data_IF_518796744201
#
_entry.id   IF_518796744201
#
_cell.length_a   1.000
_cell.length_b   1.000
_cell.length_c   1.000
_cell.angle_alpha   90.00
_cell.angle_beta   90.00
_cell.angle_gamma   90.00
#
_symmetry.space_group_name_H-M   'P 1'
#
loop_
_entity.id
_entity.type
_entity.pdbx_description
1 polymer ?
#
# COMPACT_ATOMS: atom_id res chain seq x y z
N UNK A 1 -75.93 72.59 -35.19
CA UNK A 1 -75.07 71.99 -34.52
C UNK A 1 -74.01 72.45 -34.49
N UNK A 2 -73.35 72.57 -33.31
CA UNK A 2 -72.32 73.87 -33.05
C UNK A 2 -71.05 73.64 -33.54
N UNK A 3 -70.64 74.90 -33.31
CA UNK A 3 -69.23 75.31 -34.15
C UNK A 3 -68.02 73.89 -33.82
N UNK A 4 -68.10 74.10 -31.82
CA UNK A 4 -67.17 73.01 -31.32
C UNK A 4 -67.14 71.82 -32.18
N UNK A 5 -68.17 71.35 -32.55
CA UNK A 5 -68.21 70.01 -33.28
C UNK A 5 -67.50 69.56 -35.15
N UNK A 6 -67.29 71.33 -35.15
CA UNK A 6 -66.57 71.26 -36.79
C UNK A 6 -65.14 71.30 -36.44
N UNK A 7 -65.24 71.86 -35.30
CA UNK A 7 -63.26 72.03 -35.00
C UNK A 7 -62.72 70.52 -34.33
N UNK A 8 -63.35 70.19 -33.59
CA UNK A 8 -62.97 68.62 -32.99
C UNK A 8 -63.28 67.68 -34.25
N UNK A 9 -64.12 67.88 -35.48
CA UNK A 9 -64.18 66.89 -36.58
C UNK A 9 -62.88 67.02 -37.83
N UNK A 10 -62.04 68.73 -37.61
CA UNK A 10 -61.61 68.74 -38.38
C UNK A 10 -59.86 68.48 -37.76
N UNK A 11 -59.95 68.60 -36.38
CA UNK A 11 -58.84 68.09 -35.97
C UNK A 11 -58.62 66.39 -35.96
N UNK A 12 -59.70 66.03 -36.00
CA UNK A 12 -59.57 64.59 -36.16
C UNK A 12 -59.71 63.68 -37.34
N UNK A 13 -59.73 64.41 -38.39
CA UNK A 13 -59.33 64.48 -39.54
C UNK A 13 -57.97 64.75 -40.13
N UNK A 14 -57.20 65.93 -39.26
CA UNK A 14 -55.82 65.92 -39.49
C UNK A 14 -54.76 64.57 -38.78
N UNK A 15 -55.11 64.36 -37.43
CA UNK A 15 -54.64 63.38 -37.17
C UNK A 15 -54.77 61.91 -37.94
N UNK A 16 -55.71 61.74 -38.71
CA UNK A 16 -56.06 60.53 -38.83
C UNK A 16 -55.46 60.27 -40.36
N UNK A 17 -55.58 61.97 -41.18
CA UNK A 17 -54.00 61.98 -42.25
C UNK A 17 -52.87 61.82 -41.99
N UNK A 18 -51.71 62.36 -40.54
CA UNK A 18 -50.79 62.18 -40.71
C UNK A 18 -50.75 60.57 -40.30
N UNK A 19 -51.56 60.07 -39.43
CA UNK A 19 -51.69 58.77 -39.33
C UNK A 19 -51.65 57.42 -40.47
N UNK A 20 -52.32 58.22 -41.58
CA UNK A 20 -52.08 57.08 -42.58
C UNK A 20 -50.77 57.35 -43.24
N UNK A 21 -50.73 58.61 -43.44
CA UNK A 21 -48.94 58.63 -43.43
C UNK A 21 -48.13 58.22 -43.03
N UNK A 22 -48.11 57.97 -42.09
CA UNK A 22 -47.07 57.77 -41.01
C UNK A 22 -47.18 55.84 -41.41
N UNK A 23 -48.71 55.41 -41.47
CA UNK A 23 -48.63 54.05 -42.05
C UNK A 23 -48.07 53.37 -43.26
N UNK A 24 -48.16 54.35 -44.61
CA UNK A 24 -47.87 54.71 -45.51
C UNK A 24 -46.34 54.05 -45.58
N UNK A 25 -45.65 55.11 -44.91
CA UNK A 25 -44.61 55.17 -44.88
C UNK A 25 -43.68 53.79 -44.25
N UNK A 26 -44.43 52.95 -43.63
CA UNK A 26 -43.65 52.09 -42.57
C UNK A 26 -44.30 50.92 -43.62
N UNK A 27 -45.19 50.90 -43.74
CA UNK A 27 -45.18 50.05 -45.19
C UNK A 27 -44.42 50.34 -46.35
N UNK A 28 -44.04 51.25 -47.28
CA UNK A 28 -43.32 51.12 -48.24
C UNK A 28 -41.77 51.19 -47.43
N UNK A 29 -41.39 51.10 -46.36
CA UNK A 29 -40.24 50.70 -45.63
C UNK A 29 -39.89 49.41 -45.38
N UNK A 30 -40.43 48.64 -45.74
CA UNK A 30 -40.28 46.79 -45.61
C UNK A 30 -40.21 46.23 -47.12
N UNK A 31 -38.87 46.46 -47.31
CA UNK A 31 -38.51 44.98 -48.67
C UNK A 31 -37.80 44.12 -47.85
N UNK A 32 -37.52 43.12 -48.16
CA UNK A 32 -37.15 42.18 -48.06
C UNK A 32 -35.63 41.83 -48.55
N UNK A 33 -34.58 41.82 -47.57
CA UNK A 33 -33.38 41.32 -47.99
C UNK A 33 -33.19 40.22 -46.89
N UNK A 34 -32.42 39.31 -47.21
CA UNK A 34 -31.88 37.72 -45.98
C UNK A 34 -30.65 38.29 -45.73
N UNK A 35 -30.15 36.64 -45.09
CA UNK A 35 -28.87 36.08 -44.36
C UNK A 35 -28.28 37.03 -43.55
N UNK A 36 -28.79 36.16 -41.74
CA UNK A 36 -27.88 35.75 -41.28
C UNK A 36 -27.08 36.90 -40.43
N UNK A 37 -27.06 37.45 -39.59
CA UNK A 37 -26.40 37.37 -38.12
C UNK A 37 -25.32 38.05 -38.30
N UNK A 38 -24.61 38.64 -37.52
CA UNK A 38 -23.89 39.41 -36.39
C UNK A 38 -24.07 40.65 -35.71
N UNK A 39 -24.35 40.49 -34.56
CA UNK A 39 -23.57 41.76 -33.66
C UNK A 39 -24.08 43.23 -33.26
N UNK A 40 -24.23 43.55 -32.02
CA UNK A 40 -24.09 44.80 -31.42
C UNK A 40 -25.14 45.03 -31.06
N UNK A 41 -25.64 45.48 -29.63
CA UNK A 41 -25.64 46.71 -28.92
C UNK A 41 -25.95 48.01 -28.84
N UNK A 42 -26.37 48.63 -27.94
CA UNK A 42 -26.29 49.10 -26.74
C UNK A 42 -28.02 50.19 -25.67
N UNK A 43 -27.50 49.73 -24.68
CA UNK A 43 -29.11 49.98 -23.50
C UNK A 43 -28.67 51.86 -23.75
N UNK A 44 -30.61 52.13 -23.58
CA UNK A 44 -31.09 53.03 -22.40
C UNK A 44 -32.31 53.40 -22.66
N UNK A 45 -33.39 52.46 -21.92
CA UNK A 45 -34.04 53.08 -20.61
C UNK A 45 -34.64 54.48 -20.24
N UNK A 46 -35.88 54.75 -20.07
CA UNK A 46 -36.16 54.87 -18.75
C UNK A 46 -37.98 55.46 -18.97
N UNK A 47 -38.61 55.16 -17.55
CA UNK A 47 -39.98 54.28 -17.32
C UNK A 47 -40.96 55.33 -17.76
N UNK A 48 -42.24 54.49 -17.76
CA UNK A 48 -43.93 54.22 -17.75
C UNK A 48 -43.98 55.48 -17.08
N UNK A 49 -45.57 56.22 -17.73
CA UNK A 49 -46.59 56.54 -17.33
C UNK A 49 -47.67 55.70 -17.68
N UNK A 50 -48.68 55.76 -16.98
CA UNK A 50 -50.09 54.76 -16.23
C UNK A 50 -51.30 54.62 -17.29
N UNK A 51 -51.91 53.54 -17.05
CA UNK A 51 -53.45 52.89 -17.61
C UNK A 51 -54.27 53.43 -18.85
N UNK A 52 -55.44 52.85 -19.05
CA UNK A 52 -55.32 51.13 -18.96
C UNK A 52 -56.10 50.78 -20.39
N UNK A 53 -56.59 49.29 -20.35
CA UNK A 53 -57.33 48.52 -20.52
C UNK A 53 -57.24 47.21 -20.86
N UNK A 54 -57.73 45.99 -21.16
CA UNK A 54 -57.88 45.04 -22.21
C UNK A 54 -57.12 43.69 -22.08
N UNK A 55 -57.24 43.24 -21.00
CA UNK A 55 -56.96 41.87 -20.83
C UNK A 55 -57.49 40.75 -21.61
N UNK A 56 -55.88 40.05 -22.03
CA UNK A 56 -55.91 38.53 -22.54
C UNK A 56 -54.62 38.25 -21.46
N UNK A 57 -54.69 36.79 -21.42
CA UNK A 57 -54.10 35.77 -20.33
C UNK A 57 -53.55 34.58 -20.61
N UNK A 58 -51.92 34.28 -20.79
CA UNK A 58 -51.65 33.02 -20.46
C UNK A 58 -50.02 34.04 -20.48
N UNK A 59 -48.94 33.68 -19.30
CA UNK A 59 -48.89 32.74 -18.44
C UNK A 59 -47.64 32.12 -19.33
N UNK A 60 -46.36 31.15 -18.97
CA UNK A 60 -45.94 31.21 -17.78
C UNK A 60 -44.26 32.22 -18.03
N UNK A 61 -43.29 32.52 -16.89
CA UNK A 61 -42.39 32.70 -16.24
C UNK A 61 -41.69 33.19 -16.99
N UNK A 62 -40.29 34.12 -16.50
CA UNK A 62 -40.38 34.37 -15.24
C UNK A 62 -39.57 36.03 -15.25
N UNK A 63 -40.29 36.82 -14.23
CA UNK A 63 -39.08 37.91 -13.75
C UNK A 63 -38.13 37.70 -12.98
N UNK A 64 -36.90 37.30 -13.71
CA UNK A 64 -35.47 36.59 -12.85
C UNK A 64 -35.09 38.05 -11.79
N UNK A 65 -35.36 38.09 -10.72
CA UNK A 65 -35.01 39.01 -9.36
C UNK A 65 -33.31 39.16 -9.25
N UNK A 66 -33.42 39.66 -7.73
CA UNK A 66 -32.23 39.92 -7.37
C UNK A 66 -31.37 38.33 -6.83
N UNK A 67 -29.97 38.50 -7.56
CA UNK A 67 -29.87 36.81 -7.15
C UNK A 67 -28.06 37.05 -8.02
N UNK A 68 -27.55 37.45 -8.25
CA UNK A 68 -26.21 37.92 -9.01
C UNK A 68 -24.99 37.68 -8.56
N UNK A 69 -24.83 36.17 -9.03
CA UNK A 69 -23.32 35.69 -9.34
C UNK A 69 -23.38 34.89 -10.94
N UNK A 70 -22.53 35.85 -11.81
CA UNK A 70 -22.65 35.48 -12.78
C UNK A 70 -22.23 34.25 -13.36
N UNK A 71 -22.83 33.45 -13.51
CA UNK A 71 -22.47 31.73 -13.49
C UNK A 71 -21.49 30.68 -14.90
N UNK A 72 -21.43 32.03 -15.61
CA UNK A 72 -20.26 31.58 -16.99
C UNK A 72 -19.73 32.62 -17.45
N UNK A 73 -18.44 32.95 -17.90
CA UNK A 73 -17.74 34.07 -18.56
C UNK A 73 -16.80 33.26 -19.42
N UNK A 74 -16.51 33.78 -20.72
CA UNK A 74 -15.53 33.25 -21.92
C UNK A 74 -14.77 34.60 -22.12
N UNK A 75 -13.51 34.42 -22.24
CA UNK A 75 -12.57 35.78 -23.01
C UNK A 75 -12.22 35.66 -23.81
N UNK A 76 -11.65 36.75 -25.30
CA UNK A 76 -11.32 36.75 -26.42
C UNK A 76 -10.26 35.94 -26.31
N UNK A 77 -9.62 34.96 -25.41
CA UNK A 77 -8.58 33.85 -25.59
C UNK A 77 -9.41 32.34 -25.49
N UNK A 78 -10.56 32.65 -25.26
CA UNK A 78 -10.96 31.36 -24.99
C UNK A 78 -10.85 30.95 -23.82
N UNK A 79 -10.71 31.53 -22.34
CA UNK A 79 -10.82 31.06 -21.78
C UNK A 79 -11.64 30.59 -20.67
N UNK A 80 -12.14 30.58 -19.97
CA UNK A 80 -13.59 30.35 -19.05
C UNK A 80 -13.32 30.18 -17.56
N UNK A 81 -14.46 31.09 -17.10
CA UNK A 81 -14.37 31.38 -15.81
C UNK A 81 -16.10 31.53 -15.10
N UNK A 82 -15.76 30.30 -14.09
CA UNK A 82 -17.23 30.02 -13.47
C UNK A 82 -17.41 30.53 -11.62
N UNK A 83 -18.26 31.93 -11.94
CA UNK A 83 -18.01 32.64 -10.78
C UNK A 83 -16.79 33.66 -10.72
N UNK A 84 -16.62 34.05 -12.11
CA UNK A 84 -15.21 34.91 -11.99
C UNK A 84 -15.43 35.32 -13.68
N UNK A 85 -14.54 36.55 -13.66
CA UNK A 85 -14.88 37.23 -15.00
C UNK A 85 -13.60 37.10 -15.47
N UNK A 86 -12.25 36.94 -15.46
CA UNK A 86 -11.13 36.42 -15.51
C UNK A 86 -10.23 35.79 -15.72
N UNK A 87 -10.42 34.69 -16.08
CA UNK A 87 -10.14 33.33 -15.85
C UNK A 87 -8.37 33.60 -16.90
N UNK A 88 -7.58 32.93 -16.02
CA UNK A 88 -5.99 33.19 -16.21
C UNK A 88 -5.99 31.51 -16.94
N UNK A 89 -6.53 30.54 -16.78
CA UNK A 89 -6.67 29.40 -17.39
C UNK A 89 -7.70 29.41 -17.83
N UNK A 90 -7.68 27.84 -19.07
CA UNK A 90 -8.80 27.59 -19.80
C UNK A 90 -9.89 27.15 -19.27
N UNK A 91 -10.12 27.03 -17.85
CA UNK A 91 -10.95 26.72 -16.36
C UNK A 91 -10.97 27.05 -15.20
N UNK A 92 -11.54 28.20 -14.97
CA UNK A 92 -11.72 28.94 -13.27
C UNK A 92 -12.81 28.76 -12.67
N UNK A 93 -13.33 28.42 -11.34
CA UNK A 93 -14.40 27.98 -10.83
C UNK A 93 -14.07 28.35 -9.35
N UNK A 94 -15.34 28.37 -8.74
CA UNK A 94 -15.60 28.10 -7.04
C UNK A 94 -16.97 27.52 -6.61
N UNK A 95 -16.87 26.95 -5.17
CA UNK A 95 -17.56 26.73 -4.81
C UNK A 95 -19.14 27.10 -4.42
N UNK A 96 -20.31 26.57 -4.13
CA UNK A 96 -21.46 26.92 -3.80
C UNK A 96 -22.04 26.84 -2.60
N UNK A 97 -21.71 25.69 -1.79
CA UNK A 97 -22.55 25.56 -0.54
C UNK A 97 -21.34 24.89 0.14
N UNK A 98 -21.93 24.18 1.68
CA UNK A 98 -21.04 23.42 2.43
C UNK A 98 -21.54 21.84 2.05
N UNK A 99 -22.07 21.06 1.28
CA UNK A 99 -22.38 20.30 0.48
C UNK A 99 -21.56 19.78 -0.45
N UNK A 100 -21.46 20.93 -1.54
CA UNK A 100 -20.75 21.04 -2.80
C UNK A 100 -19.22 21.20 -2.53
N UNK A 101 -18.44 20.33 -2.49
CA UNK A 101 -17.04 20.14 -2.35
C UNK A 101 -16.39 21.21 -4.01
N UNK A 102 -16.03 22.46 -4.10
CA UNK A 102 -15.05 22.68 -4.73
C UNK A 102 -14.31 23.18 -3.72
N UNK A 103 -12.52 23.55 -4.24
CA UNK A 103 -11.71 24.19 -2.83
C UNK A 103 -10.95 25.13 -3.01
N UNK A 104 -9.70 25.78 -3.03
CA UNK A 104 -9.37 27.28 -2.92
C UNK A 104 -10.14 28.45 -1.97
N UNK A 105 -10.02 28.32 -0.36
CA UNK A 105 -8.80 27.98 0.19
C UNK A 105 -9.42 28.52 1.50
N UNK A 106 -8.93 28.31 3.13
CA UNK A 106 -7.26 27.66 3.73
C UNK A 106 -7.46 26.72 3.72
N UNK A 107 -7.95 25.36 2.67
CA UNK A 107 -8.06 24.25 2.78
C UNK A 107 -7.95 24.00 1.43
N UNK A 108 -6.79 22.42 1.24
CA UNK A 108 -7.31 21.99 0.03
C UNK A 108 -8.01 20.61 0.34
N UNK A 109 -9.07 21.41 0.19
CA UNK A 109 -10.49 20.24 1.07
C UNK A 109 -10.96 19.57 -0.48
N UNK A 110 -10.40 18.43 -0.68
CA UNK A 110 -10.88 17.48 -1.86
C UNK A 110 -11.86 16.71 -1.24
N UNK A 111 -13.54 17.03 -1.25
CA UNK A 111 -14.25 16.26 -0.70
C UNK A 111 -14.69 14.93 -1.86
N UNK A 112 -14.91 14.17 -1.28
CA UNK A 112 -14.93 13.20 -2.09
C UNK A 112 -16.20 11.77 -1.81
N UNK A 113 -17.44 11.91 -2.73
CA UNK A 113 -18.70 11.19 -2.44
C UNK A 113 -18.62 9.65 -2.62
N UNK A 114 -17.56 9.18 -2.99
CA UNK A 114 -17.57 8.39 -3.62
C UNK A 114 -16.10 7.20 -3.40
N UNK A 115 -15.23 7.31 -2.13
CA UNK A 115 -14.37 6.30 -1.80
C UNK A 115 -12.88 6.87 -2.55
N UNK A 116 -12.32 7.99 -3.07
CA UNK A 116 -11.18 8.23 -3.09
C UNK A 116 -10.98 9.83 -4.11
N UNK A 117 -9.59 10.33 -3.48
CA UNK A 117 -9.05 11.91 -3.77
C UNK A 117 -7.99 11.71 -4.65
N UNK A 118 -7.59 12.42 -5.90
CA UNK A 118 -6.51 12.05 -6.39
C UNK A 118 -5.45 13.21 -6.69
N UNK A 119 -4.00 13.34 -6.70
CA UNK A 119 -3.30 14.39 -7.34
C UNK A 119 -2.88 13.41 -8.82
N UNK A 120 -2.71 14.13 -9.73
CA UNK A 120 -2.52 12.86 -11.00
C UNK A 120 -1.47 13.99 -12.05
N UNK A 121 -0.21 13.32 -12.39
CA UNK A 121 0.83 14.41 -13.27
C UNK A 121 0.62 13.16 -14.48
N UNK A 122 0.48 13.21 -15.80
CA UNK A 122 0.41 12.46 -16.79
C UNK A 122 -0.30 11.21 -17.21
N UNK A 123 -0.68 10.66 -15.80
CA UNK A 123 -2.01 10.11 -16.14
C UNK A 123 -3.27 9.96 -16.07
N UNK A 124 -3.82 9.22 -16.34
CA UNK A 124 -5.94 9.04 -16.15
C UNK A 124 -6.04 7.56 -16.03
N UNK A 125 -7.53 7.92 -15.63
CA UNK A 125 -8.25 6.44 -15.72
C UNK A 125 -9.12 6.41 -16.80
N UNK A 126 -9.12 5.25 -17.61
CA UNK A 126 -10.15 4.42 -18.61
C UNK A 126 -11.39 4.45 -17.89
N UNK A 127 -12.51 4.19 -19.05
CA UNK A 127 -13.95 3.73 -18.65
C UNK A 127 -14.11 2.70 -18.19
N UNK A 128 -12.88 1.65 -17.79
CA UNK A 128 -12.59 0.39 -17.06
C UNK A 128 -12.29 0.56 -15.78
N UNK A 129 -11.35 1.55 -15.63
CA UNK A 129 -11.16 2.37 -14.70
C UNK A 129 -9.47 1.90 -14.28
N UNK A 130 -8.61 1.45 -15.64
CA UNK A 130 -7.41 0.93 -15.63
C UNK A 130 -6.73 2.44 -16.28
N UNK A 131 -5.43 2.41 -15.64
CA UNK A 131 -5.05 3.45 -15.74
C UNK A 131 -4.32 3.73 -17.23
N UNK A 132 -4.37 4.60 -17.73
CA UNK A 132 -3.62 5.39 -18.82
C UNK A 132 -2.78 6.40 -18.70
N UNK A 133 -1.52 6.99 -19.62
CA UNK A 133 -0.88 8.27 -20.24
C UNK A 133 -1.13 9.00 -20.92
N UNK A 134 -1.59 10.34 -21.27
CA UNK A 134 -1.62 11.62 -21.58
C UNK A 134 -0.42 11.11 -22.83
N UNK A 135 0.74 11.19 -21.97
CA UNK A 135 2.09 10.79 -23.23
C UNK A 135 2.97 9.92 -22.63
N UNK A 136 3.47 9.08 -23.55
CA UNK A 136 3.95 7.63 -23.27
C UNK A 136 5.52 7.71 -23.43
N UNK A 137 5.87 9.08 -23.92
CA UNK A 137 7.35 9.39 -23.70
C UNK A 137 7.65 10.63 -22.52
N UNK A 138 6.48 10.57 -21.42
CA UNK A 138 6.99 10.68 -20.50
C UNK A 138 6.79 10.10 -19.02
N UNK A 139 7.29 10.14 -17.57
CA UNK A 139 6.91 9.87 -16.27
C UNK A 139 5.62 10.29 -15.86
N UNK A 140 4.98 9.73 -15.13
CA UNK A 140 3.68 9.84 -15.09
C UNK A 140 3.39 9.24 -13.02
N UNK A 141 2.93 9.92 -12.73
CA UNK A 141 2.54 10.34 -11.09
C UNK A 141 1.16 10.35 -10.51
N UNK A 142 0.79 9.01 -9.41
CA UNK A 142 -0.52 9.61 -8.61
C UNK A 142 -0.27 9.64 -7.33
N UNK A 143 -0.81 10.85 -6.72
CA UNK A 143 -0.89 10.25 -5.01
C UNK A 143 -2.58 9.96 -5.29
N UNK A 144 -3.03 9.12 -4.60
CA UNK A 144 -4.56 8.93 -3.92
C UNK A 144 -5.00 8.34 -2.34
N UNK A 145 -5.69 9.48 -2.31
CA UNK A 145 -6.33 9.25 -0.65
C UNK A 145 -7.57 8.61 -0.83
N UNK A 146 -7.82 7.60 0.06
CA UNK A 146 -9.08 6.49 0.05
C UNK A 146 -9.76 6.73 1.17
N UNK A 147 -11.05 6.86 1.40
CA UNK A 147 -11.76 6.25 2.19
C UNK A 147 -11.58 5.25 3.04
N UNK A 148 -10.90 4.39 2.59
CA UNK A 148 -10.39 3.31 3.57
C UNK A 148 -9.05 3.35 4.32
N UNK A 149 -8.63 5.03 4.63
CA UNK A 149 -7.59 5.61 5.17
C UNK A 149 -6.33 4.86 4.53
N UNK A 150 -6.26 4.53 3.67
CA UNK A 150 -4.80 4.66 2.50
C UNK A 150 -5.02 5.43 1.85
N UNK A 151 -3.80 5.61 2.22
CA UNK A 151 -2.68 7.17 0.78
C UNK A 151 -1.87 6.29 0.00
N UNK A 152 -1.72 6.23 -1.01
CA UNK A 152 -1.32 5.36 -2.05
C UNK A 152 -0.77 6.55 -2.84
N UNK A 153 0.65 6.08 -3.03
CA UNK A 153 1.55 6.65 -4.41
C UNK A 153 1.85 5.68 -5.31
N UNK A 154 1.56 6.08 -6.40
CA UNK A 154 1.54 5.28 -8.12
C UNK A 154 2.73 5.57 -8.95
N UNK A 155 3.07 5.36 -9.85
CA UNK A 155 3.96 6.26 -11.12
C UNK A 155 4.60 4.98 -12.05
N UNK A 156 5.28 5.63 -12.50
CA UNK A 156 6.34 5.06 -13.50
C UNK A 156 7.83 5.54 -12.54
N UNK A 157 8.81 4.23 -13.31
CA UNK A 157 10.00 4.73 -12.58
C UNK A 157 11.19 5.15 -13.72
N UNK A 158 10.79 4.59 -14.79
CA UNK A 158 11.39 5.06 -16.26
C UNK A 158 9.99 6.21 -17.47
N UNK A 159 10.08 6.23 -18.36
CA UNK A 159 9.11 6.82 -19.23
C UNK A 159 8.16 6.04 -20.05
N UNK A 160 7.08 5.98 -19.99
CA UNK A 160 5.84 5.30 -20.94
C UNK A 160 5.37 4.69 -19.62
N UNK A 161 3.99 3.60 -20.01
CA UNK A 161 3.31 2.94 -19.54
C UNK A 161 3.77 1.44 -18.81
N UNK A 162 4.94 0.67 -19.14
CA UNK A 162 5.13 -0.52 -19.51
C UNK A 162 5.80 -1.13 -17.78
N UNK A 163 6.11 0.31 -17.02
CA UNK A 163 6.19 -0.17 -15.56
C UNK A 163 5.64 0.57 -14.30
N UNK A 164 4.16 1.19 -14.57
CA UNK A 164 3.06 1.58 -13.96
C UNK A 164 3.11 0.78 -12.65
N UNK A 165 3.22 1.20 -11.49
CA UNK A 165 3.03 0.48 -10.24
C UNK A 165 2.63 1.74 -9.08
N UNK A 166 1.91 0.58 -8.27
CA UNK A 166 1.82 1.05 -6.64
C UNK A 166 3.87 1.05 -6.60
N UNK A 167 4.07 2.10 -5.61
CA UNK A 167 5.00 2.69 -5.18
C UNK A 167 5.38 2.38 -3.82
N UNK A 168 4.55 3.02 -3.11
CA UNK A 168 3.99 2.95 -1.13
C UNK A 168 2.81 2.67 -1.08
N UNK A 169 2.57 2.76 0.09
CA UNK A 169 1.14 2.48 0.59
C UNK A 169 1.11 3.66 2.08
N UNK A 170 0.62 4.46 2.59
CA UNK A 170 0.65 4.54 4.31
C UNK A 170 -1.13 3.79 4.75
N UNK A 171 -1.25 3.17 5.28
CA UNK A 171 -1.94 2.49 6.07
C UNK A 171 -2.30 2.71 7.47
N UNK A 172 -2.99 3.80 7.40
CA UNK A 172 -3.46 4.37 8.51
C UNK A 172 -4.41 3.92 9.63
N UNK A 173 -5.02 2.38 9.11
CA UNK A 173 -6.04 1.58 9.87
C UNK A 173 -4.96 0.71 10.68
N UNK A 174 -4.07 -0.05 9.80
CA UNK A 174 -3.06 -0.97 10.45
C UNK A 174 -1.56 -0.23 11.37
N UNK A 175 -1.72 1.35 11.04
CA UNK A 175 -0.50 1.79 11.92
C UNK A 175 1.28 1.46 10.94
N UNK A 176 0.71 1.29 9.64
CA UNK A 176 2.29 0.64 8.50
C UNK A 176 2.39 1.68 7.13
N UNK A 177 3.54 1.47 7.27
CA UNK A 177 3.82 1.99 5.74
C UNK A 177 4.86 0.90 5.00
N UNK A 178 4.11 0.65 3.64
CA UNK A 178 4.54 -0.24 3.04
C UNK A 178 5.46 0.35 2.04
N UNK A 179 6.05 -0.18 1.32
CA UNK A 179 7.21 0.16 0.11
C UNK A 179 7.40 -0.94 -0.99
N UNK A 180 6.97 -1.16 -2.32
CA UNK A 180 6.97 -2.08 -2.92
C UNK A 180 8.27 -1.51 -3.46
N UNK A 181 9.16 -1.11 -3.62
CA UNK A 181 10.26 -1.26 -3.90
C UNK A 181 11.32 -0.46 -2.92
N UNK A 182 12.53 -1.74 -2.79
CA UNK A 182 13.47 -0.97 -2.01
C UNK A 182 13.96 0.48 -1.42
N UNK A 183 13.81 0.87 -0.29
CA UNK A 183 13.95 1.74 -0.21
C UNK A 183 15.30 2.65 0.31
N UNK A 184 15.66 3.25 -0.28
CA UNK A 184 17.49 4.12 -0.25
C UNK A 184 17.11 5.33 0.63
N UNK A 185 17.86 5.16 1.76
CA UNK A 185 17.86 6.14 2.77
C UNK A 185 18.97 6.88 2.78
N UNK A 186 19.35 7.72 2.88
CA UNK A 186 21.20 8.35 2.74
C UNK A 186 22.02 7.31 1.70
N UNK A 187 21.35 6.89 1.02
CA UNK A 187 22.57 5.82 -0.09
C UNK A 187 22.39 4.19 0.53
N UNK A 188 21.85 4.14 1.77
CA UNK A 188 21.51 2.79 1.97
C UNK A 188 20.44 2.19 1.41
N UNK A 189 20.60 1.13 0.77
CA UNK A 189 19.11 0.31 0.37
C UNK A 189 18.58 -0.26 1.78
N UNK A 190 17.82 -0.13 2.29
CA UNK A 190 16.99 -1.10 3.28
C UNK A 190 16.05 -2.69 2.26
N UNK A 191 16.43 -3.25 2.30
CA UNK A 191 15.84 -4.10 2.23
C UNK A 191 15.36 -4.48 3.35
N UNK A 192 14.25 -4.78 3.88
CA UNK A 192 13.33 -5.05 4.86
C UNK A 192 13.75 -6.32 6.19
N UNK A 193 14.83 -5.94 7.24
CA UNK A 193 15.47 -6.78 8.46
C UNK A 193 16.88 -7.03 7.47
N UNK A 194 17.66 -6.65 8.64
CA UNK A 194 19.46 -7.15 8.68
C UNK A 194 19.98 -8.44 8.49
N UNK A 195 18.92 -9.27 9.04
CA UNK A 195 19.10 -10.70 9.28
C UNK A 195 18.51 -11.76 8.06
N UNK A 196 19.58 -12.54 7.60
CA UNK A 196 19.10 -12.84 6.50
C UNK A 196 18.32 -14.17 6.72
N UNK A 197 17.19 -14.68 6.04
CA UNK A 197 16.19 -15.74 6.24
C UNK A 197 16.96 -16.99 6.11
N UNK A 198 16.57 -17.78 7.03
CA UNK A 198 17.81 -19.06 7.55
C UNK A 198 18.69 -18.66 8.70
N UNK A 199 18.87 -17.33 9.15
CA UNK A 199 19.66 -17.16 10.47
C UNK A 199 18.65 -17.76 11.91
N UNK A 200 19.47 -18.55 12.63
CA UNK A 200 18.75 -19.46 13.72
C UNK A 200 19.48 -18.34 14.77
N UNK A 201 18.90 -18.07 15.79
CA UNK A 201 19.45 -17.50 17.42
C UNK A 201 18.80 -17.86 18.33
N UNK A 202 19.73 -17.56 19.47
CA UNK A 202 19.11 -17.52 20.90
C UNK A 202 17.80 -17.06 21.30
N UNK A 203 17.22 -17.08 22.31
CA UNK A 203 15.50 -16.92 22.46
C UNK A 203 14.84 -16.83 23.86
N UNK A 204 15.21 -15.55 24.58
CA UNK A 204 15.16 -16.12 25.98
C UNK A 204 13.32 -15.61 26.46
N UNK A 205 12.73 -15.24 25.42
CA UNK A 205 10.84 -15.57 25.45
C UNK A 205 10.39 -17.04 25.65
N UNK A 206 9.29 -17.47 25.73
CA UNK A 206 8.73 -18.49 25.87
C UNK A 206 8.12 -18.72 24.59
N UNK A 207 8.60 -20.16 23.84
CA UNK A 207 8.05 -20.32 22.69
C UNK A 207 6.44 -21.59 23.13
N UNK A 208 6.28 -22.23 24.18
CA UNK A 208 4.98 -22.79 24.56
C UNK A 208 3.97 -22.01 25.21
N UNK A 209 3.85 -20.90 24.80
CA UNK A 209 3.15 -19.53 24.90
C UNK A 209 2.34 -19.43 23.19
N UNK A 210 1.26 -19.30 23.67
CA UNK A 210 0.75 -19.15 21.83
C UNK A 210 1.14 -17.64 21.35
N UNK A 211 0.64 -16.57 22.36
CA UNK A 211 0.81 -15.38 21.78
C UNK A 211 2.34 -14.74 21.26
N UNK A 212 3.14 -15.40 22.45
CA UNK A 212 4.54 -15.09 22.11
C UNK A 212 4.98 -15.70 20.65
N UNK A 213 4.58 -16.60 20.24
CA UNK A 213 4.55 -17.87 19.11
C UNK A 213 3.53 -16.81 17.81
N UNK A 214 2.23 -16.54 18.11
CA UNK A 214 2.09 -15.25 17.23
C UNK A 214 2.72 -14.26 16.73
N UNK A 215 3.19 -13.59 17.88
CA UNK A 215 4.04 -12.32 17.71
C UNK A 215 5.41 -12.69 17.07
N UNK A 216 6.03 -13.62 17.61
CA UNK A 216 7.21 -14.13 16.40
C UNK A 216 6.68 -14.29 14.88
N UNK A 217 5.83 -15.06 14.53
CA UNK A 217 5.36 -15.16 13.31
C UNK A 217 4.86 -14.04 12.64
N UNK A 218 3.92 -13.25 13.60
CA UNK A 218 4.20 -11.71 12.78
C UNK A 218 5.30 -10.68 12.61
N UNK A 219 6.14 -10.96 13.30
CA UNK A 219 8.02 -10.66 13.06
C UNK A 219 8.63 -11.39 12.05
N UNK A 220 8.05 -12.40 11.30
CA UNK A 220 8.80 -13.37 10.15
C UNK A 220 9.39 -14.61 10.98
N UNK A 221 9.24 -15.00 12.18
CA UNK A 221 10.24 -15.58 12.75
C UNK A 221 9.27 -16.64 13.35
N UNK A 222 10.06 -18.21 13.35
CA UNK A 222 9.67 -19.38 13.64
C UNK A 222 10.09 -20.13 14.95
N UNK A 223 9.83 -20.85 15.71
CA UNK A 223 10.48 -21.58 16.74
C UNK A 223 11.53 -22.84 15.89
N UNK A 224 12.22 -22.86 16.59
CA UNK A 224 13.03 -24.20 15.88
C UNK A 224 12.53 -25.69 16.95
N UNK A 225 11.60 -25.76 16.67
CA UNK A 225 10.56 -27.08 17.08
C UNK A 225 10.61 -28.13 16.34
N UNK A 226 10.71 -28.15 15.28
CA UNK A 226 10.92 -29.46 14.42
C UNK A 226 9.81 -29.98 13.32
N UNK A 227 8.52 -28.60 13.11
CA UNK A 227 7.65 -28.36 12.70
C UNK A 227 7.65 -28.44 10.88
N UNK A 228 6.80 -29.09 10.72
CA UNK A 228 6.34 -29.31 9.17
C UNK A 228 5.86 -27.48 9.02
N UNK A 229 6.55 -26.62 7.88
CA UNK A 229 5.75 -25.42 7.56
C UNK A 229 5.56 -25.52 5.54
N UNK A 230 4.97 -24.78 5.59
CA UNK A 230 4.40 -24.74 3.73
C UNK A 230 5.41 -23.96 3.58
N UNK A 231 6.05 -24.10 2.10
CA UNK A 231 6.49 -23.78 1.35
C UNK A 231 6.32 -22.65 0.34
N UNK A 232 4.80 -22.55 0.64
CA UNK A 232 4.11 -21.46 0.01
C UNK A 232 4.36 -19.92 1.05
N UNK A 233 4.35 -20.48 2.35
CA UNK A 233 4.30 -19.26 3.13
C UNK A 233 5.56 -19.26 3.56
N UNK A 234 6.31 -19.81 3.62
CA UNK A 234 7.96 -19.68 3.68
C UNK A 234 8.57 -19.46 3.03
N UNK A 235 9.07 -19.54 1.94
CA UNK A 235 9.23 -20.21 0.28
C UNK A 235 10.73 -19.22 0.74
N UNK A 236 11.06 -18.64 1.07
CA UNK A 236 12.28 -17.96 0.95
C UNK A 236 13.09 -18.68 2.00
N UNK A 237 12.67 -19.74 3.46
CA UNK A 237 13.13 -20.42 4.39
C UNK A 237 13.49 -21.44 2.89
N UNK A 238 12.69 -21.43 2.47
CA UNK A 238 12.75 -23.43 1.98
C UNK A 238 13.91 -22.81 0.72
N UNK A 239 14.42 -21.78 0.45
CA UNK A 239 15.15 -21.76 -0.79
C UNK A 239 16.44 -21.67 0.06
N UNK A 240 16.30 -21.21 1.59
CA UNK A 240 17.70 -21.55 2.79
C UNK A 240 17.89 -22.57 2.83
N UNK A 241 17.14 -23.31 3.43
CA UNK A 241 17.22 -24.82 3.83
C UNK A 241 16.86 -25.88 3.39
N UNK A 242 16.38 -25.70 1.58
CA UNK A 242 15.31 -27.01 1.16
C UNK A 242 14.78 -27.59 2.22
N UNK A 243 15.29 -28.76 2.10
CA UNK A 243 14.47 -30.11 2.92
C UNK A 243 15.74 -30.46 4.21
N UNK A 244 16.73 -29.73 4.27
CA UNK A 244 17.98 -29.95 5.24
C UNK A 244 17.86 -30.38 6.98
N UNK A 245 16.38 -30.40 7.71
CA UNK A 245 16.31 -30.26 8.53
C UNK A 245 14.51 -31.45 8.89
N UNK A 246 14.39 -31.84 7.32
CA UNK A 246 13.30 -32.55 7.34
C UNK A 246 12.34 -32.44 5.75
N UNK A 247 11.90 -33.86 5.32
CA UNK A 247 11.15 -33.35 3.87
C UNK A 247 9.64 -32.99 4.20
N UNK A 248 9.29 -32.42 5.44
CA UNK A 248 8.28 -32.19 5.99
C UNK A 248 6.54 -33.28 5.73
N UNK A 249 5.83 -33.09 6.09
CA UNK A 249 4.77 -34.19 6.59
C UNK A 249 4.08 -34.61 4.72
N UNK A 250 4.35 -33.70 3.68
CA UNK A 250 3.75 -33.38 2.56
C UNK A 250 4.62 -33.39 1.07
N UNK A 251 4.56 -32.56 0.29
CA UNK A 251 5.46 -32.31 -0.79
C UNK A 251 5.37 -30.88 -0.89
N UNK A 252 4.82 -30.24 -0.29
CA UNK A 252 4.52 -28.89 -0.12
C UNK A 252 5.08 -28.29 1.16
N UNK A 253 5.12 -29.34 2.15
CA UNK A 253 6.01 -28.63 3.05
C UNK A 253 7.79 -28.64 3.36
N UNK A 254 8.22 -28.54 4.34
CA UNK A 254 9.50 -28.69 4.92
C UNK A 254 9.84 -28.58 6.58
N UNK A 255 10.67 -29.19 6.91
CA UNK A 255 10.57 -28.89 8.63
C UNK A 255 11.38 -27.51 9.14
N UNK A 256 11.35 -26.93 9.74
CA UNK A 256 12.41 -26.38 10.52
C UNK A 256 13.04 -27.18 11.54
N UNK A 257 14.54 -26.52 11.84
CA UNK A 257 15.28 -27.32 12.45
C UNK A 257 14.52 -27.55 14.03
N UNK A 258 14.86 -29.09 14.70
CA UNK A 258 14.60 -29.14 15.94
C UNK A 258 15.81 -28.91 16.91
N UNK A 259 16.09 -27.53 17.84
CA UNK A 259 17.30 -27.68 18.52
C UNK A 259 16.82 -27.96 20.13
N UNK A 260 15.81 -28.24 20.26
CA UNK A 260 14.92 -28.65 21.32
C UNK A 260 15.69 -29.85 22.25
N UNK A 261 16.56 -29.65 23.63
CA UNK A 261 17.93 -30.05 24.24
C UNK A 261 19.16 -30.58 23.42
N UNK A 262 19.21 -29.72 21.78
CA UNK A 262 20.46 -30.54 21.45
C UNK A 262 21.71 -29.05 21.44
N UNK A 263 22.83 -29.72 21.14
CA UNK A 263 23.95 -28.36 21.07
C UNK A 263 24.51 -28.24 19.41
N UNK A 264 23.97 -26.75 19.07
CA UNK A 264 24.63 -26.33 17.93
C UNK A 264 26.31 -26.27 17.71
N UNK A 265 26.64 -27.24 16.42
CA UNK A 265 27.71 -27.42 16.45
C UNK A 265 27.97 -27.02 15.25
N UNK A 266 29.12 -26.11 14.52
CA UNK A 266 29.39 -25.86 12.76
C UNK A 266 29.80 -26.49 11.68
N UNK A 267 29.71 -26.83 11.05
CA UNK A 267 30.48 -27.68 9.87
C UNK A 267 31.33 -27.88 9.89
N UNK A 268 32.28 -28.78 9.22
CA UNK A 268 33.21 -29.07 9.08
C UNK A 268 34.34 -28.23 8.03
N UNK A 269 33.61 -28.34 7.51
CA UNK A 269 33.88 -27.21 6.26
C UNK A 269 35.50 -27.99 5.60
N UNK A 270 35.36 -29.24 5.71
CA UNK A 270 36.89 -29.87 5.65
C UNK A 270 38.29 -29.04 6.32
N UNK A 271 37.85 -29.08 7.53
CA UNK A 271 38.95 -27.88 8.20
C UNK A 271 39.67 -29.18 9.15
N UNK A 272 39.00 -30.78 9.18
CA UNK A 272 39.52 -31.65 9.95
C UNK A 272 39.63 -31.26 11.27
N UNK A 273 38.73 -30.77 11.94
CA UNK A 273 38.45 -30.66 13.46
C UNK A 273 37.44 -31.77 13.85
N UNK A 274 36.97 -32.43 13.04
CA UNK A 274 35.66 -32.84 13.20
C UNK A 274 35.66 -34.32 12.50
N UNK A 275 36.19 -35.08 12.83
CA UNK A 275 36.75 -36.73 11.94
C UNK A 275 35.08 -37.32 11.83
N UNK A 276 35.03 -36.81 12.50
CA UNK A 276 33.46 -37.68 12.52
C UNK A 276 32.30 -37.58 11.68
N UNK A 277 32.54 -36.05 11.04
CA UNK A 277 31.64 -35.41 10.24
C UNK A 277 30.60 -35.95 9.20
N UNK A 278 31.40 -37.11 8.58
CA UNK A 278 30.46 -37.86 7.85
C UNK A 278 29.67 -38.96 8.21
N UNK A 279 30.15 -39.66 9.78
CA UNK A 279 29.24 -40.65 10.59
C UNK A 279 27.91 -40.39 10.49
N UNK A 280 27.27 -38.85 10.42
CA UNK A 280 26.69 -37.93 11.14
C UNK A 280 24.91 -38.59 10.15
N UNK A 281 23.77 -39.10 11.53
CA UNK A 281 22.45 -39.09 10.60
C UNK A 281 21.63 -37.92 10.19
N UNK A 282 20.70 -38.51 8.90
CA UNK A 282 19.29 -37.04 9.11
C UNK A 282 18.45 -37.78 10.32
N UNK A 283 17.93 -36.80 10.69
CA UNK A 283 16.65 -36.36 11.68
C UNK A 283 16.09 -35.26 11.59
N UNK A 284 14.85 -35.56 11.47
CA UNK A 284 13.71 -36.40 10.82
C UNK A 284 14.63 -37.37 9.47
N UNK A 285 13.89 -38.61 9.10
CA UNK A 285 13.92 -39.25 7.87
C UNK A 285 13.84 -37.94 6.64
N UNK A 286 14.63 -37.71 5.84
CA UNK A 286 14.02 -36.90 4.46
C UNK A 286 15.11 -35.75 4.73
N UNK A 287 15.72 -35.40 6.00
CA UNK A 287 16.69 -34.60 6.50
C UNK A 287 18.19 -34.60 5.79
N UNK A 288 19.18 -33.96 5.89
CA UNK A 288 20.62 -34.09 5.59
C UNK A 288 21.63 -35.16 6.72
N UNK A 289 21.79 -35.59 6.20
CA UNK A 289 23.28 -36.74 6.83
C UNK A 289 24.80 -36.12 6.44
N UNK A 290 25.39 -36.78 7.18
CA UNK A 290 27.35 -36.66 7.08
C UNK A 290 27.69 -34.88 7.19
N UNK A 291 28.52 -34.43 6.32
CA UNK A 291 28.94 -33.33 6.89
C UNK A 291 28.40 -32.00 6.65
N UNK A 292 26.89 -31.96 6.82
CA UNK A 292 26.40 -31.04 6.13
C UNK A 292 25.46 -30.39 7.25
N UNK A 293 24.88 -29.13 6.92
CA UNK A 293 23.33 -28.71 7.89
C UNK A 293 22.13 -29.28 7.76
N UNK A 294 21.90 -29.56 9.21
CA UNK A 294 20.75 -30.57 9.34
C UNK A 294 21.34 -31.94 9.58
N UNK A 295 22.75 -32.24 9.77
CA UNK A 295 22.95 -33.77 10.01
C UNK A 295 23.00 -33.78 11.70
N UNK A 296 22.67 -34.62 12.19
CA UNK A 296 22.68 -35.29 13.82
C UNK A 296 23.45 -36.14 14.28
N UNK A 297 24.09 -35.46 15.74
CA UNK A 297 25.05 -36.44 15.88
C UNK A 297 24.43 -37.21 17.44
N UNK A 298 24.84 -37.89 18.11
CA UNK A 298 24.37 -38.81 19.19
C UNK A 298 25.69 -37.72 19.99
N UNK A 299 25.57 -38.24 21.67
CA UNK A 299 26.41 -37.83 22.24
C UNK A 299 27.34 -39.09 22.13
N UNK A 300 29.05 -38.72 22.60
CA UNK A 300 30.11 -39.55 22.57
C UNK A 300 31.01 -38.71 23.24
N UNK A 301 31.62 -39.98 24.01
CA UNK A 301 32.59 -40.23 25.07
C UNK A 301 33.80 -40.33 24.57
N UNK A 302 35.03 -39.63 24.57
CA UNK A 302 36.53 -40.71 23.75
C UNK A 302 36.82 -41.94 24.52
N UNK A 303 37.04 -42.78 23.95
CA UNK A 303 37.52 -44.11 24.21
C UNK A 303 38.82 -44.01 25.59
N UNK A 304 38.67 -44.30 26.59
CA UNK A 304 39.63 -44.68 27.65
C UNK A 304 39.45 -45.82 28.92
N UNK A 305 40.47 -45.98 29.24
CA UNK A 305 40.22 -47.27 30.66
C UNK A 305 40.70 -47.03 31.62
N UNK A 306 40.12 -47.83 33.34
CA UNK A 306 40.82 -47.38 34.12
C UNK A 306 41.24 -48.68 34.82
N UNK A 307 42.21 -49.37 34.77
CA UNK A 307 42.84 -50.38 35.36
C UNK A 307 43.52 -50.33 36.62
N UNK A 308 43.48 -50.90 37.70
CA UNK A 308 44.04 -51.19 39.17
C UNK A 308 44.27 -52.35 38.86
N UNK A 309 45.63 -52.28 39.98
CA UNK A 309 45.71 -54.20 40.48
C UNK A 309 45.29 -54.66 41.48
N UNK A 310 44.64 -55.47 41.53
CA UNK A 310 43.38 -56.20 42.73
C UNK A 310 44.45 -57.22 43.68
N UNK A 311 44.87 -57.07 44.82
CA UNK A 311 45.43 -58.02 45.69
C UNK A 311 43.99 -59.10 46.42
N UNK A 312 44.31 -60.53 46.34
CA UNK A 312 42.92 -61.19 46.83
C UNK A 312 43.01 -60.95 48.34
N UNK A 313 41.93 -60.26 49.10
CA UNK A 313 41.98 -60.10 50.28
C UNK A 313 42.37 -58.99 51.24
N UNK A 314 42.92 -57.86 50.50
CA UNK A 314 43.23 -56.56 51.08
C UNK A 314 42.64 -55.27 50.68
N UNK A 315 41.40 -54.73 51.22
CA UNK A 315 40.94 -53.51 51.02
C UNK A 315 42.15 -52.06 51.34
N UNK A 316 43.00 -52.04 50.24
CA UNK A 316 43.83 -50.86 49.96
C UNK A 316 44.72 -50.36 50.63
N UNK A 317 45.98 -51.56 50.34
CA UNK A 317 47.31 -51.37 50.75
C UNK A 317 48.38 -51.76 50.08
N UNK A 318 49.72 -51.46 49.26
CA UNK A 318 50.65 -51.76 48.50
C UNK A 318 51.00 -53.14 49.46
N UNK A 319 50.91 -54.49 49.18
CA UNK A 319 51.62 -55.36 49.65
C UNK A 319 52.89 -55.74 48.76
N UNK A 320 53.77 -56.48 48.98
CA UNK A 320 55.29 -56.90 48.86
C UNK A 320 55.38 -57.93 48.91
N UNK A 321 55.90 -58.95 47.59
CA UNK A 321 56.05 -60.22 48.58
C UNK A 321 55.55 -61.30 47.63
N UNK A 322 56.96 -62.05 47.31
CA UNK A 322 56.34 -63.20 45.73
C UNK A 322 55.55 -64.43 45.83
N UNK A 323 54.39 -64.25 47.18
CA UNK A 323 53.58 -65.20 46.88
C UNK A 323 52.35 -65.21 46.34
N UNK A 324 52.11 -63.52 46.07
CA UNK A 324 50.77 -63.39 45.69
C UNK A 324 50.69 -62.86 44.23
N UNK A 325 49.17 -63.46 43.83
CA UNK A 325 48.86 -63.42 42.68
C UNK A 325 47.77 -62.26 42.54
N UNK A 326 48.47 -60.95 41.34
CA UNK A 326 47.31 -60.13 40.93
C UNK A 326 46.77 -60.04 40.23
N UNK A 327 45.78 -59.94 40.17
CA UNK A 327 43.99 -59.52 39.11
C UNK A 327 44.00 -58.26 38.51
N UNK A 328 43.59 -58.40 37.03
CA UNK A 328 43.50 -57.22 36.49
C UNK A 328 41.85 -56.86 36.71
N UNK A 329 41.33 -55.76 37.74
CA UNK A 329 40.11 -54.90 38.03
C UNK A 329 40.28 -53.73 36.65
N UNK A 330 38.82 -53.34 36.72
CA UNK A 330 38.53 -52.02 36.21
C UNK A 330 37.41 -51.29 36.96
N UNK A 331 37.38 -50.25 37.20
CA UNK A 331 36.67 -49.69 37.65
C UNK A 331 34.96 -49.83 37.56
N UNK A 332 33.81 -49.66 38.54
CA UNK A 332 32.32 -49.50 38.53
C UNK A 332 32.28 -48.09 37.82
N UNK A 333 31.20 -47.86 37.09
CA UNK A 333 30.49 -46.75 36.46
C UNK A 333 30.28 -45.60 37.46
N UNK A 334 30.34 -44.46 37.05
CA UNK A 334 30.08 -43.45 37.95
C UNK A 334 29.33 -42.22 36.52
N UNK A 335 28.69 -41.36 37.23
CA UNK A 335 28.06 -40.22 37.10
C UNK A 335 26.62 -40.47 36.99
N UNK A 336 25.73 -40.20 35.48
CA UNK A 336 24.36 -39.85 35.50
C UNK A 336 23.94 -40.74 33.82
N UNK A 337 22.89 -40.06 33.44
CA UNK A 337 22.14 -40.45 32.22
C UNK A 337 22.56 -39.76 30.67
N UNK A 338 23.37 -38.31 31.06
CA UNK A 338 23.82 -37.46 30.04
C UNK A 338 25.41 -36.88 30.50
N UNK A 339 25.81 -37.01 29.48
CA UNK A 339 27.31 -36.24 29.57
C UNK A 339 27.46 -34.79 29.23
N UNK A 340 27.08 -33.84 29.99
CA UNK A 340 27.36 -32.68 29.74
C UNK A 340 27.88 -31.23 30.28
N UNK A 341 28.40 -30.45 29.89
CA UNK A 341 29.21 -29.43 30.75
C UNK A 341 28.11 -28.48 31.43
N UNK A 342 28.23 -27.44 31.90
CA UNK A 342 27.52 -26.77 32.43
C UNK A 342 26.35 -25.90 31.38
N UNK A 343 25.29 -25.39 31.48
CA UNK A 343 24.82 -24.94 30.50
C UNK A 343 23.78 -24.51 30.64
N UNK A 344 23.50 -23.20 30.22
CA UNK A 344 22.14 -22.65 30.41
C UNK A 344 20.58 -22.94 29.48
N UNK A 345 19.88 -23.05 29.70
CA UNK A 345 18.86 -23.23 28.61
C UNK A 345 17.84 -22.27 28.26
N UNK A 346 17.78 -22.10 26.66
CA UNK A 346 17.00 -20.88 26.03
C UNK A 346 16.42 -21.59 24.68
N UNK A 347 15.45 -21.02 24.17
CA UNK A 347 14.71 -21.44 23.13
C UNK A 347 15.51 -21.01 21.96
N UNK A 348 15.34 -21.63 20.61
CA UNK A 348 15.76 -21.04 19.45
C UNK A 348 14.45 -20.63 18.30
N UNK A 349 14.92 -20.09 18.15
CA UNK A 349 14.28 -19.33 16.92
C UNK A 349 14.51 -18.63 15.34
N UNK A 350 14.23 -19.23 14.14
CA UNK A 350 14.74 -19.06 13.08
C UNK A 350 14.43 -17.74 12.48
N UNK A 351 15.09 -16.96 11.23
CA UNK A 351 13.96 -15.94 10.36
C UNK A 351 14.09 -16.44 9.44
N UNK A 352 12.27 -16.42 9.03
CA UNK A 352 11.23 -17.31 7.93
C UNK A 352 11.37 -16.78 6.98
N UNK A 353 10.54 -15.32 7.05
CA UNK A 353 10.72 -14.20 6.12
C UNK A 353 10.74 -13.02 6.67
N UNK A 354 11.35 -11.87 5.88
CA UNK A 354 10.95 -10.58 5.49
C UNK A 354 9.92 -10.46 5.61
N UNK A 355 9.58 -9.06 6.35
CA UNK A 355 8.14 -8.26 6.88
C UNK A 355 7.77 -6.67 6.92
#
# INVERSE_FOLDING_TARGET
>A
MNEAWKEDSQSLRAEVTVLQQQVQALLMAQQPRTSTDRRRRVFKSIRFIWLPFGITLAAVSALYGAGAMDALFIDQQGRIGIGTTTPEHVVDIRSKDTTTPFSIDNALYLGNYNGTVSIINNAYRDESGGWQLKNAQKKAFTLELRDSGMLELYGTATDGKTDWRKMATFDAPSNAIKFLAPVTLNGVSYQNSLVPVGTMMAYGGDTTNEDVVKNLKAQGWLPCDGAAVSQTDYGDLFKALGTAFGAGDTKLTFNVPDLRGRFPRGTNQKSGRDPDAESRRAEPAGGNAGNKVGSVQDDEFKSHTHGYTEFPGGRGGIAGGDYWSSTTSQTAATGGKETRPKNLYVNWIIKAKHT
#
